data_IF_745863582943
#
_entry.id   IF_745863582943
#
_cell.length_a   1.000
_cell.length_b   1.000
_cell.length_c   1.000
_cell.angle_alpha   90.00
_cell.angle_beta   90.00
_cell.angle_gamma   90.00
#
_symmetry.space_group_name_H-M   'P 1'
#
loop_
_entity.id
_entity.type
_entity.pdbx_description
1 polymer ?
#
# COMPACT_ATOMS: atom_id res chain seq x y z
N UNK A 1 34.80 2.22 -19.91
CA UNK A 1 34.00 2.87 -18.74
C UNK A 1 34.42 4.75 -19.03
N UNK A 2 34.08 5.03 -19.68
CA UNK A 2 34.78 7.20 -19.73
C UNK A 2 34.61 7.21 -18.09
N UNK A 3 35.15 8.41 -18.21
CA UNK A 3 35.42 9.21 -16.12
C UNK A 3 33.98 9.63 -16.58
N UNK A 4 32.83 9.98 -17.13
CA UNK A 4 31.36 10.34 -17.00
C UNK A 4 30.57 9.42 -16.23
N UNK A 5 30.58 8.27 -16.36
CA UNK A 5 30.04 7.12 -16.07
C UNK A 5 30.47 6.74 -14.88
N UNK A 6 31.96 6.90 -14.52
CA UNK A 6 32.27 6.62 -12.92
C UNK A 6 31.71 7.61 -12.00
N UNK A 7 31.44 8.69 -12.14
CA UNK A 7 31.31 9.89 -11.45
C UNK A 7 29.53 9.85 -11.27
N UNK A 8 28.72 9.18 -12.13
CA UNK A 8 27.58 9.17 -12.07
C UNK A 8 27.12 7.71 -10.92
N UNK A 9 28.01 6.64 -11.12
CA UNK A 9 27.94 5.92 -10.41
C UNK A 9 28.47 5.80 -8.89
N UNK A 10 29.45 6.84 -8.78
CA UNK A 10 29.95 7.01 -7.54
C UNK A 10 28.97 7.67 -6.71
N UNK A 11 28.36 8.67 -7.07
CA UNK A 11 26.72 9.43 -6.58
C UNK A 11 25.94 8.95 -6.32
N UNK A 12 25.23 7.79 -7.24
CA UNK A 12 24.24 6.73 -6.77
C UNK A 12 24.76 6.11 -5.57
N UNK A 13 25.78 5.71 -5.79
CA UNK A 13 26.41 4.41 -4.65
C UNK A 13 26.42 5.57 -3.62
N UNK A 14 26.78 6.17 -3.25
CA UNK A 14 26.83 7.25 -2.59
C UNK A 14 25.43 7.51 -1.81
N UNK A 15 24.26 7.53 -2.78
CA UNK A 15 22.84 8.21 -2.34
C UNK A 15 22.49 6.59 -1.38
N UNK A 16 22.68 5.87 -2.10
CA UNK A 16 21.80 4.67 -1.38
C UNK A 16 22.77 4.12 -0.17
N UNK A 17 24.27 4.54 -0.09
CA UNK A 17 25.01 4.35 1.08
C UNK A 17 24.82 5.61 2.33
N UNK A 18 24.25 6.75 1.92
CA UNK A 18 23.66 7.99 2.50
C UNK A 18 22.41 7.37 3.65
N UNK A 19 22.00 6.34 3.87
CA UNK A 19 20.96 6.31 4.62
C UNK A 19 21.66 5.78 5.72
N UNK A 20 22.42 4.67 4.85
CA UNK A 20 23.29 3.25 6.14
C UNK A 20 24.54 4.36 6.79
N UNK A 21 25.14 6.11 6.20
CA UNK A 21 26.06 6.17 7.28
C UNK A 21 25.34 7.16 8.10
N UNK A 22 24.25 8.35 7.74
CA UNK A 22 23.37 8.95 8.69
C UNK A 22 23.37 8.11 9.90
N UNK A 23 22.78 6.71 9.72
CA UNK A 23 22.23 5.64 10.69
C UNK A 23 23.54 5.62 11.65
N UNK A 24 24.79 5.12 11.35
CA UNK A 24 26.13 5.05 12.01
C UNK A 24 26.51 6.00 12.34
N UNK A 25 26.19 7.07 12.59
CA UNK A 25 26.69 8.30 12.60
C UNK A 25 26.15 8.74 13.77
N UNK A 26 24.53 8.78 13.41
CA UNK A 26 23.84 9.51 14.49
C UNK A 26 23.39 7.85 15.95
N UNK A 27 24.25 6.85 15.89
CA UNK A 27 24.44 5.97 16.78
C UNK A 27 25.27 6.30 17.81
N UNK A 28 26.34 7.07 17.69
CA UNK A 28 27.38 7.44 18.78
C UNK A 28 26.90 8.44 19.36
N UNK A 29 25.50 9.19 19.17
CA UNK A 29 24.80 10.23 20.30
C UNK A 29 23.83 9.42 21.04
N UNK A 30 23.35 7.93 20.79
CA UNK A 30 22.42 7.62 20.94
C UNK A 30 23.09 6.57 22.60
N UNK A 31 21.77 7.20 23.67
CA UNK A 31 22.56 6.95 24.89
C UNK A 31 20.99 6.51 25.42
N UNK A 32 21.90 5.54 26.74
CA UNK A 32 20.51 4.60 27.16
C UNK A 32 20.85 5.09 28.76
N UNK A 33 19.52 5.45 29.76
CA UNK A 33 19.45 5.36 31.08
C UNK A 33 19.86 3.95 31.25
N UNK A 34 20.80 3.69 32.43
CA UNK A 34 20.91 2.63 33.04
C UNK A 34 20.98 2.56 34.29
N UNK A 35 19.90 2.02 35.52
CA UNK A 35 19.42 2.01 36.45
C UNK A 35 19.31 3.72 37.03
N UNK A 36 17.87 4.37 36.42
CA UNK A 36 17.23 5.63 37.02
C UNK A 36 17.10 5.09 38.25
N UNK A 37 16.41 4.08 38.75
CA UNK A 37 16.44 4.01 40.26
C UNK A 37 15.05 4.16 40.60
N UNK A 38 14.24 4.48 39.79
CA UNK A 38 12.66 4.24 39.90
C UNK A 38 11.90 3.04 40.33
N UNK A 39 12.74 2.35 40.36
CA UNK A 39 12.04 0.92 41.54
C UNK A 39 12.37 0.86 42.73
N UNK A 40 12.11 2.10 43.20
CA UNK A 40 11.99 2.44 45.05
C UNK A 40 12.00 1.03 46.08
N UNK A 41 11.48 0.16 45.49
CA UNK A 41 11.01 -1.05 46.29
C UNK A 41 11.98 -2.36 45.66
N UNK A 42 12.86 -1.95 45.01
CA UNK A 42 13.74 -3.41 44.67
C UNK A 42 15.32 -3.14 45.80
N UNK A 43 15.57 -4.51 46.54
CA UNK A 43 16.21 -4.37 47.17
C UNK A 43 17.92 -5.17 46.64
N UNK A 44 17.79 -5.01 45.01
CA UNK A 44 18.82 -5.06 44.28
C UNK A 44 19.63 -3.88 43.77
N UNK A 45 19.03 -3.15 43.59
CA UNK A 45 19.07 -1.52 42.76
C UNK A 45 19.87 -0.42 43.60
N UNK A 46 19.59 -0.77 45.00
CA UNK A 46 20.32 -0.33 45.87
C UNK A 46 22.10 -0.79 46.23
N UNK A 47 22.74 -2.22 45.35
CA UNK A 47 23.37 -2.10 45.32
C UNK A 47 23.81 -2.13 44.25
N UNK A 48 23.72 -1.41 43.20
CA UNK A 48 24.01 -0.81 41.74
C UNK A 48 24.96 0.39 41.69
N UNK A 49 26.31 -0.11 41.99
CA UNK A 49 27.22 1.11 41.48
C UNK A 49 27.56 2.10 40.82
N UNK A 50 26.56 1.98 39.59
CA UNK A 50 26.86 2.41 38.51
C UNK A 50 25.29 3.56 37.86
N UNK A 51 25.03 4.46 38.32
CA UNK A 51 24.00 5.04 38.06
C UNK A 51 24.69 5.98 36.90
N UNK A 52 24.27 6.33 35.45
CA UNK A 52 24.24 6.96 34.69
C UNK A 52 23.65 6.51 32.98
N UNK A 53 23.94 7.74 32.17
CA UNK A 53 23.86 7.11 30.87
C UNK A 53 24.89 6.71 29.96
N UNK A 54 24.89 5.35 29.45
CA UNK A 54 25.50 4.41 28.82
C UNK A 54 25.33 4.76 26.93
N UNK A 55 26.15 4.24 26.18
CA UNK A 55 26.25 4.28 25.12
C UNK A 55 25.60 3.12 24.23
N UNK A 56 24.32 3.45 23.55
CA UNK A 56 23.43 2.09 23.22
C UNK A 56 24.12 1.17 22.35
N UNK A 57 24.98 1.59 21.41
CA UNK A 57 26.38 0.55 21.54
C UNK A 57 27.00 -0.73 21.92
N UNK A 58 27.43 0.22 23.14
CA UNK A 58 28.12 -0.11 24.08
C UNK A 58 27.94 0.42 25.27
N UNK A 59 27.20 -0.50 26.56
CA UNK A 59 27.10 0.05 27.86
C UNK A 59 28.61 0.08 28.30
N UNK A 60 29.43 -0.63 28.22
CA UNK A 60 30.59 -0.20 28.90
C UNK A 60 30.86 1.20 29.03
N UNK A 61 30.74 2.30 27.96
CA UNK A 61 30.95 3.17 28.06
C UNK A 61 29.86 3.99 28.67
N UNK A 62 30.62 5.20 29.35
CA UNK A 62 29.11 6.19 29.76
C UNK A 62 29.10 6.98 29.30
N UNK A 63 28.26 7.55 28.80
CA UNK A 63 28.00 8.47 27.98
C UNK A 63 28.30 10.27 28.68
N UNK A 64 28.93 10.80 27.64
CA UNK A 64 29.48 12.38 28.08
C UNK A 64 30.26 12.16 29.55
N UNK A 65 30.49 11.06 30.02
CA UNK A 65 31.52 11.54 30.95
C UNK A 65 32.74 12.51 30.55
N UNK A 66 33.50 13.58 31.69
CA UNK A 66 34.73 13.92 31.12
C UNK A 66 35.91 13.23 30.95
N UNK A 67 36.19 11.97 31.84
CA UNK A 67 37.05 11.10 31.08
C UNK A 67 36.93 10.10 30.20
N UNK A 68 35.90 9.82 29.67
CA UNK A 68 35.61 8.84 28.66
C UNK A 68 35.77 9.58 27.57
N UNK A 69 36.32 8.36 26.41
CA UNK A 69 36.75 8.62 24.96
C UNK A 69 35.38 8.71 23.82
N UNK A 70 34.10 8.94 24.73
CA UNK A 70 32.79 8.98 23.87
C UNK A 70 32.74 10.19 23.76
N UNK A 71 32.78 11.06 24.83
CA UNK A 71 32.52 12.44 24.40
C UNK A 71 33.28 13.21 23.62
N UNK A 72 34.47 12.90 23.54
CA UNK A 72 35.60 13.23 22.50
C UNK A 72 35.57 12.83 20.95
N UNK A 73 35.30 11.68 20.85
CA UNK A 73 34.90 11.01 19.45
C UNK A 73 33.33 11.69 18.69
N UNK A 74 32.42 11.49 19.81
CA UNK A 74 31.05 12.09 19.52
C UNK A 74 31.34 13.68 18.96
N UNK A 75 32.16 14.70 20.03
CA UNK A 75 32.37 15.85 19.07
C UNK A 75 32.94 15.89 18.25
N UNK A 76 34.09 15.71 18.11
CA UNK A 76 35.44 15.46 17.18
C UNK A 76 35.22 14.42 15.98
N UNK A 77 34.39 13.80 15.86
CA UNK A 77 33.92 12.62 14.62
C UNK A 77 32.48 12.62 14.16
N UNK A 78 31.78 12.38 15.90
CA UNK A 78 29.90 12.42 15.24
C UNK A 78 29.55 13.39 14.58
N UNK A 79 29.61 14.98 15.13
CA UNK A 79 29.28 16.04 14.83
C UNK A 79 29.95 16.80 13.56
N UNK A 80 30.91 16.25 12.79
CA UNK A 80 31.35 16.56 11.77
C UNK A 80 30.82 15.58 10.96
N UNK A 81 31.05 14.57 11.30
CA UNK A 81 30.25 13.60 10.18
C UNK A 81 28.21 14.27 10.03
N UNK A 82 27.96 13.85 11.06
CA UNK A 82 25.96 14.42 10.64
C UNK A 82 26.46 15.96 9.91
N UNK A 83 27.14 17.26 10.12
CA UNK A 83 27.03 18.01 9.29
C UNK A 83 27.36 18.29 8.08
N UNK A 84 28.37 17.22 7.98
CA UNK A 84 28.80 16.60 6.22
C UNK A 84 27.81 15.81 5.52
N UNK A 85 27.31 14.78 6.48
CA UNK A 85 26.07 14.04 5.81
C UNK A 85 24.85 14.49 5.91
N UNK A 86 24.04 15.07 6.73
CA UNK A 86 22.74 16.02 6.68
C UNK A 86 23.25 17.24 6.31
N UNK A 87 23.40 18.14 6.12
CA UNK A 87 23.19 19.40 5.77
C UNK A 87 24.57 19.70 4.27
N UNK A 88 25.89 19.85 4.41
CA UNK A 88 26.73 19.87 3.76
C UNK A 88 26.41 19.30 2.53
N UNK A 89 26.34 17.89 2.29
CA UNK A 89 25.83 16.75 1.12
C UNK A 89 24.15 17.70 0.66
N UNK A 90 23.87 17.55 0.89
CA UNK A 90 22.43 18.06 0.40
C UNK A 90 22.15 19.50 -0.12
N UNK A 91 23.29 20.53 0.68
CA UNK A 91 22.66 21.69 0.05
C UNK A 91 24.38 21.90 -0.75
N UNK A 92 25.19 21.28 -1.08
CA UNK A 92 26.45 21.38 -1.85
C UNK A 92 25.48 20.90 -3.21
N UNK A 93 25.21 19.62 -2.69
CA UNK A 93 24.23 19.25 -4.51
C UNK A 93 22.79 20.19 -4.92
N UNK A 94 22.22 20.80 -3.91
CA UNK A 94 21.31 21.78 -4.30
C UNK A 94 21.90 22.58 -4.99
N UNK A 95 22.65 23.53 -3.84
CA UNK A 95 23.78 24.59 -4.65
C UNK A 95 23.57 24.13 -6.27
N UNK A 96 24.90 23.11 -6.13
CA UNK A 96 25.29 22.81 -7.32
C UNK A 96 24.20 22.40 -8.82
N UNK A 97 22.91 22.42 -8.52
CA UNK A 97 21.68 21.82 -9.21
C UNK A 97 21.85 23.29 -9.35
N UNK A 98 20.56 23.97 -8.44
CA UNK A 98 20.31 25.39 -8.53
C UNK A 98 20.72 25.93 -9.78
N UNK A 99 22.66 26.27 -9.26
CA UNK A 99 23.10 26.75 -10.49
C UNK A 99 23.87 26.04 -11.88
N UNK A 100 23.06 25.26 -12.17
CA UNK A 100 23.31 24.91 -13.62
C UNK A 100 21.69 24.05 -14.16
N UNK A 101 20.29 24.77 -13.49
CA UNK A 101 19.05 24.53 -13.82
C UNK A 101 19.04 24.90 -15.33
N UNK A 102 19.66 25.62 -16.29
CA UNK A 102 19.94 25.72 -17.11
C UNK A 102 20.24 24.79 -18.37
N UNK A 103 20.82 23.63 -17.62
CA UNK A 103 21.65 22.64 -18.38
C UNK A 103 20.63 21.43 -18.38
N UNK A 104 19.09 21.45 -17.57
CA UNK A 104 18.85 20.56 -17.46
C UNK A 104 18.29 19.42 -18.45
N UNK A 105 18.44 20.47 -19.65
CA UNK A 105 17.43 19.83 -21.26
C UNK A 105 18.75 18.97 -21.58
N UNK A 106 20.02 19.46 -21.48
CA UNK A 106 21.29 18.83 -21.48
C UNK A 106 21.19 17.32 -21.59
N UNK A 107 21.48 16.64 -22.95
CA UNK A 107 21.37 15.19 -22.51
C UNK A 107 23.09 14.46 -21.59
N UNK A 108 24.11 15.59 -21.91
CA UNK A 108 24.96 15.06 -21.24
C UNK A 108 25.14 15.29 -19.35
N UNK A 109 23.95 16.46 -19.23
CA UNK A 109 23.65 16.43 -17.81
C UNK A 109 22.91 15.64 -17.62
N UNK A 110 21.73 15.58 -17.95
CA UNK A 110 20.72 14.57 -17.83
C UNK A 110 21.12 12.82 -17.59
N UNK A 111 22.10 12.72 -18.39
CA UNK A 111 22.58 11.00 -18.13
C UNK A 111 23.49 11.17 -16.72
N UNK A 112 23.73 11.85 -16.38
CA UNK A 112 24.10 11.83 -14.62
C UNK A 112 24.15 12.47 -13.58
N UNK A 113 22.83 13.41 -13.77
CA UNK A 113 22.25 13.58 -12.86
C UNK A 113 20.23 13.54 -12.97
N UNK A 114 20.09 13.16 -13.86
CA UNK A 114 18.50 13.17 -14.32
C UNK A 114 18.16 12.32 -12.69
N UNK A 115 18.98 11.36 -12.43
CA UNK A 115 18.49 10.45 -11.36
C UNK A 115 17.61 11.20 -9.84
N UNK A 116 18.50 12.14 -10.03
CA UNK A 116 17.96 13.27 -8.94
C UNK A 116 16.25 14.07 -9.40
N UNK A 117 16.19 14.61 -11.01
CA UNK A 117 14.84 15.19 -11.07
C UNK A 117 14.15 14.54 -11.88
N UNK A 118 14.74 13.34 -12.58
CA UNK A 118 13.84 12.75 -13.61
C UNK A 118 12.69 11.87 -13.14
N UNK A 119 11.03 12.52 -12.99
CA UNK A 119 9.76 12.11 -12.96
C UNK A 119 9.67 13.71 -11.68
N UNK A 120 10.20 14.62 -11.82
CA UNK A 120 9.81 15.62 -11.30
C UNK A 120 9.63 16.68 -12.36
N UNK A 121 8.73 17.68 -11.51
CA UNK A 121 8.69 19.33 -12.41
C UNK A 121 9.88 19.77 -11.98
N UNK A 122 10.24 20.27 -13.43
CA UNK A 122 11.86 20.72 -13.62
C UNK A 122 11.48 22.27 -12.76
N UNK A 123 10.57 23.01 -12.26
CA UNK A 123 9.78 24.01 -11.53
C UNK A 123 10.62 23.82 -9.59
N UNK A 124 10.22 22.10 -9.39
CA UNK A 124 10.11 21.52 -8.04
C UNK A 124 11.25 20.59 -7.84
N UNK A 125 12.36 20.93 -8.82
CA UNK A 125 13.84 20.11 -8.33
C UNK A 125 14.18 20.09 -7.22
N UNK A 126 13.47 20.27 -6.29
CA UNK A 126 14.60 20.90 -4.67
C UNK A 126 13.68 19.96 -4.19
N UNK A 127 12.35 19.25 -4.50
CA UNK A 127 11.76 18.28 -3.56
C UNK A 127 12.51 17.54 -3.30
N UNK A 128 13.62 16.82 -4.59
CA UNK A 128 14.19 15.48 -3.77
C UNK A 128 15.06 15.59 -2.43
N UNK A 129 15.60 16.90 -2.25
CA UNK A 129 16.35 16.80 -0.74
C UNK A 129 15.40 17.02 0.39
N UNK A 130 14.16 17.23 -0.09
CA UNK A 130 12.82 17.46 1.08
C UNK A 130 12.35 16.14 1.26
N UNK A 131 12.36 14.45 0.33
CA UNK A 131 12.49 13.64 0.02
C UNK A 131 13.44 12.82 0.70
N UNK A 132 14.53 12.99 0.73
CA UNK A 132 15.68 12.79 1.56
C UNK A 132 15.53 12.96 3.09
N UNK A 133 15.57 14.31 3.09
CA UNK A 133 15.01 14.97 4.64
C UNK A 133 14.18 14.10 5.58
N UNK A 134 12.79 13.89 4.84
CA UNK A 134 11.99 12.58 5.73
C UNK A 134 13.00 11.42 5.92
N UNK A 135 13.66 10.93 5.17
CA UNK A 135 14.37 9.39 6.17
C UNK A 135 15.40 10.24 7.15
N UNK A 136 16.34 10.72 6.67
CA UNK A 136 17.02 11.41 7.73
C UNK A 136 16.63 12.25 9.37
N UNK A 137 14.99 12.57 9.04
CA UNK A 137 14.77 12.84 10.00
C UNK A 137 13.63 11.85 10.97
N UNK A 138 13.41 10.94 10.32
CA UNK A 138 12.68 9.97 10.78
C UNK A 138 14.25 8.91 11.62
N UNK A 139 15.31 8.81 11.33
CA UNK A 139 16.54 8.34 11.62
C UNK A 139 16.90 9.36 13.40
N UNK A 140 16.86 10.52 12.87
CA UNK A 140 17.11 11.34 14.33
C UNK A 140 15.87 11.50 15.00
N UNK A 141 15.08 11.19 14.88
CA UNK A 141 13.69 11.11 16.13
C UNK A 141 13.86 9.69 16.57
N UNK A 142 14.38 8.80 15.86
CA UNK A 142 14.18 7.77 16.92
C UNK A 142 15.51 7.32 17.14
N UNK A 143 16.11 8.04 17.74
CA UNK A 143 17.55 8.19 18.37
C UNK A 143 17.75 9.26 18.95
N UNK A 144 17.12 10.46 19.18
CA UNK A 144 17.44 11.70 19.66
C UNK A 144 16.02 11.64 20.80
N UNK A 145 15.12 10.84 20.95
CA UNK A 145 13.92 10.55 21.31
C UNK A 145 14.00 9.23 22.30
N UNK A 146 13.98 9.00 23.41
CA UNK A 146 14.68 8.12 24.41
C UNK A 146 13.39 7.45 24.83
N UNK A 147 12.01 8.21 24.87
CA UNK A 147 11.07 7.79 25.22
C UNK A 147 10.35 7.01 24.31
N UNK A 148 10.01 6.02 24.35
CA UNK A 148 9.02 5.75 22.99
C UNK A 148 7.57 5.72 22.45
N UNK A 149 7.18 6.17 23.64
CA UNK A 149 6.04 7.30 23.48
C UNK A 149 5.88 7.95 22.44
N UNK A 150 6.58 9.13 22.77
CA UNK A 150 7.20 10.47 22.18
C UNK A 150 7.89 10.32 21.01
N UNK A 151 8.76 9.26 20.95
CA UNK A 151 9.70 9.14 19.99
C UNK A 151 8.69 8.66 18.77
N UNK A 152 7.79 7.54 18.98
CA UNK A 152 6.38 7.23 17.45
C UNK A 152 5.60 8.24 17.72
N UNK A 153 5.35 9.23 18.38
CA UNK A 153 3.82 10.70 18.11
C UNK A 153 4.78 11.69 17.74
N UNK A 154 6.44 12.03 17.60
CA UNK A 154 7.00 12.78 17.06
C UNK A 154 6.95 12.14 15.63
N UNK A 155 7.35 11.07 15.20
CA UNK A 155 8.17 10.31 14.06
C UNK A 155 6.22 10.27 12.97
N UNK A 156 5.13 10.09 13.56
CA UNK A 156 3.80 10.27 13.13
C UNK A 156 3.42 11.63 12.45
N UNK A 157 3.93 12.89 13.55
CA UNK A 157 3.61 13.81 13.29
C UNK A 157 4.52 14.67 12.38
N UNK A 158 5.82 13.95 11.95
CA UNK A 158 6.85 14.87 11.01
C UNK A 158 6.11 13.74 9.71
N UNK A 159 5.89 12.94 9.60
CA UNK A 159 4.98 12.22 8.25
C UNK A 159 3.72 13.17 7.44
N UNK A 160 2.85 12.93 8.56
CA UNK A 160 1.87 13.90 8.24
C UNK A 160 1.92 15.21 8.09
N UNK A 161 2.91 15.58 8.69
CA UNK A 161 3.40 17.23 7.87
C UNK A 161 3.96 17.33 6.63
N UNK A 162 4.69 15.85 6.35
CA UNK A 162 5.85 15.43 5.27
C UNK A 162 4.61 15.38 4.20
N UNK A 163 3.22 14.37 4.31
CA UNK A 163 2.50 14.20 3.61
C UNK A 163 1.56 15.16 3.23
N UNK A 164 1.36 16.31 3.79
CA UNK A 164 0.07 17.01 3.93
C UNK A 164 1.44 18.26 2.54
N UNK A 165 2.54 18.56 3.12
CA UNK A 165 3.11 19.07 1.90
C UNK A 165 3.60 18.88 0.91
N UNK A 166 3.68 17.43 0.72
CA UNK A 166 3.82 15.93 -0.91
C UNK A 166 2.04 16.20 -1.58
N UNK A 167 1.72 16.66 -0.84
CA UNK A 167 -0.16 16.73 -1.57
C UNK A 167 -0.53 18.19 -1.91
N UNK A 168 -0.10 18.92 -0.89
CA UNK A 168 -0.19 20.57 -1.67
C UNK A 168 0.84 20.91 -2.55
N UNK A 169 1.91 20.05 -2.58
CA UNK A 169 3.18 20.71 -3.61
C UNK A 169 2.82 20.00 -5.20
N UNK A 170 2.43 18.13 -5.02
CA UNK A 170 2.51 17.47 -6.18
C UNK A 170 3.70 18.01 -6.82
N UNK A 171 4.82 17.40 -6.33
CA UNK A 171 6.37 17.21 -7.15
C UNK A 171 6.66 16.48 -7.92
N UNK A 172 5.91 15.39 -8.74
CA UNK A 172 5.84 14.47 -9.30
C UNK A 172 5.36 14.83 -10.94
N UNK A 173 5.83 15.16 -11.91
CA UNK A 173 4.98 15.22 -13.05
C UNK A 173 4.32 13.89 -13.60
N UNK A 174 4.86 12.13 -13.21
CA UNK A 174 3.78 11.36 -12.82
C UNK A 174 3.27 10.76 -12.50
N UNK A 175 2.06 10.76 -12.22
CA UNK A 175 0.72 10.95 -11.15
C UNK A 175 1.36 9.53 -10.28
N UNK A 176 1.70 8.63 -11.21
CA UNK A 176 1.94 6.81 -10.61
C UNK A 176 2.90 7.10 -9.91
N UNK A 177 3.93 7.70 -9.54
CA UNK A 177 5.49 8.12 -9.04
C UNK A 177 4.55 8.81 -7.71
N UNK A 178 4.34 10.01 -8.00
CA UNK A 178 2.96 10.64 -6.98
C UNK A 178 2.36 9.78 -5.45
N UNK A 179 1.34 9.00 -6.28
CA UNK A 179 0.94 8.22 -5.67
C UNK A 179 1.88 6.82 -4.96
N UNK A 180 2.79 6.61 -5.47
CA UNK A 180 3.73 5.10 -5.01
C UNK A 180 4.06 6.12 -3.81
N UNK A 181 4.68 7.46 -3.80
CA UNK A 181 4.81 8.21 -2.77
C UNK A 181 4.29 8.98 -1.72
N UNK A 182 2.56 8.54 -2.10
CA UNK A 182 1.81 9.00 -1.19
C UNK A 182 1.30 7.85 -0.33
N UNK A 183 1.31 6.57 -0.73
CA UNK A 183 0.75 5.00 -0.25
C UNK A 183 1.94 4.67 0.14
N UNK A 184 3.07 4.57 0.27
CA UNK A 184 4.72 4.21 0.51
C UNK A 184 4.46 5.28 2.04
N UNK A 185 4.05 6.57 2.06
CA UNK A 185 4.43 7.23 3.45
C UNK A 185 2.61 7.26 4.42
N UNK A 186 1.56 6.47 3.41
CA UNK A 186 0.74 6.08 4.50
C UNK A 186 0.90 4.72 5.18
N UNK A 187 1.44 4.14 4.23
CA UNK A 187 1.64 2.81 4.76
C UNK A 187 2.54 3.04 6.02
N UNK A 188 4.02 3.19 6.25
CA UNK A 188 4.89 3.76 7.02
C UNK A 188 3.68 4.48 8.50
N UNK A 189 2.88 5.43 8.32
CA UNK A 189 2.03 6.43 9.27
C UNK A 189 1.64 5.11 9.71
N UNK A 190 0.55 4.27 9.34
CA UNK A 190 0.23 2.67 9.62
C UNK A 190 0.78 2.14 10.29
N UNK A 191 1.92 1.78 9.93
CA UNK A 191 3.09 0.68 10.98
C UNK A 191 3.54 1.88 12.06
N UNK A 192 3.64 3.13 12.12
CA UNK A 192 3.95 3.66 13.64
C UNK A 192 3.18 3.84 14.58
N UNK A 193 1.50 4.21 13.98
CA UNK A 193 0.30 4.31 14.78
C UNK A 193 0.56 2.68 15.08
N UNK A 194 0.38 1.38 14.62
CA UNK A 194 0.63 0.26 15.16
C UNK A 194 1.91 -0.01 16.04
N UNK A 195 2.65 0.70 16.17
CA UNK A 195 3.67 0.51 17.17
C UNK A 195 3.42 1.45 18.03
N UNK A 196 2.51 2.32 18.05
CA UNK A 196 2.11 2.88 19.21
C UNK A 196 0.76 2.41 20.34
N UNK A 197 0.02 1.29 19.24
CA UNK A 197 -0.90 0.44 19.94
C UNK A 197 -0.28 -0.77 20.76
N UNK A 198 1.15 -0.77 20.15
CA UNK A 198 1.22 -2.21 21.11
C UNK A 198 2.97 -1.52 22.14
N UNK A 199 2.87 -0.49 21.92
CA UNK A 199 3.34 -0.09 23.12
C UNK A 199 2.92 0.48 24.61
N UNK A 200 1.44 0.81 24.27
CA UNK A 200 0.44 0.76 25.19
C UNK A 200 0.18 -0.75 25.95
N UNK A 201 -0.12 -1.75 24.95
CA UNK A 201 -0.39 -3.10 25.27
C UNK A 201 0.90 -3.75 26.02
N UNK A 202 2.11 -3.78 25.49
CA UNK A 202 3.43 -4.02 26.62
C UNK A 202 3.13 -3.37 27.85
N UNK A 203 2.42 -2.15 28.54
CA UNK A 203 2.65 -1.65 29.96
C UNK A 203 1.50 -1.63 30.77
N UNK A 204 0.54 -2.85 30.03
CA UNK A 204 -0.67 -3.76 30.36
C UNK A 204 -0.22 -5.18 30.78
N UNK A 205 -0.14 -4.93 31.96
CA UNK A 205 0.96 -6.88 32.20
C UNK A 205 0.86 -7.83 31.45
N UNK A 206 1.91 -8.44 31.53
CA UNK A 206 2.51 -9.73 30.80
C UNK A 206 1.67 -10.87 30.79
N UNK A 207 0.41 -10.95 31.06
CA UNK A 207 -0.13 -12.23 31.00
C UNK A 207 -0.51 -12.84 29.52
N UNK A 208 -0.79 -12.73 28.65
CA UNK A 208 -1.08 -13.03 27.17
C UNK A 208 -0.42 -12.20 25.92
N UNK A 209 0.69 -12.72 25.64
CA UNK A 209 1.68 -12.29 24.41
C UNK A 209 1.04 -12.86 22.98
N UNK A 210 0.58 -14.11 23.56
CA UNK A 210 0.24 -14.91 22.27
C UNK A 210 -0.34 -14.38 21.10
N UNK A 211 -1.70 -13.67 22.24
CA UNK A 211 -2.73 -13.40 21.30
C UNK A 211 -2.59 -11.82 20.81
N UNK A 212 -1.68 -11.16 21.67
CA UNK A 212 -1.05 -9.82 21.25
C UNK A 212 -0.56 -10.03 19.74
N UNK A 213 0.41 -11.45 19.98
CA UNK A 213 1.04 -11.49 18.60
C UNK A 213 -0.17 -12.34 17.11
N UNK A 214 -1.02 -12.86 17.88
CA UNK A 214 -1.62 -13.71 16.35
C UNK A 214 -2.17 -12.41 15.98
N UNK A 215 -2.71 -11.76 16.87
CA UNK A 215 -3.69 -10.40 16.45
C UNK A 215 -2.91 -9.32 15.20
N UNK A 216 -1.48 -8.95 15.67
CA UNK A 216 -0.40 -8.81 14.89
C UNK A 216 0.36 -8.88 13.54
N UNK A 217 -0.27 -10.84 13.82
CA UNK A 217 0.05 -11.23 12.37
C UNK A 217 -0.91 -10.96 11.51
N UNK A 218 -1.77 -11.27 12.16
CA UNK A 218 -3.17 -11.19 11.58
C UNK A 218 -3.83 -9.93 10.67
N UNK A 219 -3.32 -8.93 11.32
CA UNK A 219 -3.45 -7.64 11.36
C UNK A 219 -2.92 -7.70 9.54
N UNK A 220 -1.52 -7.04 9.78
CA UNK A 220 -0.49 -7.61 8.70
C UNK A 220 -0.16 -8.14 7.40
N UNK A 221 -0.92 -9.17 8.00
CA UNK A 221 -1.58 -10.14 6.37
C UNK A 221 -2.88 -9.00 5.89
N UNK A 222 -3.36 -8.97 7.35
CA UNK A 222 -5.06 -7.94 6.09
C UNK A 222 -4.46 -6.74 5.75
N UNK A 223 -3.38 -6.16 6.30
CA UNK A 223 -3.20 -4.68 5.60
C UNK A 223 -2.48 -5.12 3.98
N UNK A 224 -1.48 -6.26 3.86
CA UNK A 224 -0.94 -6.95 3.03
C UNK A 224 -1.60 -6.87 1.81
N UNK A 225 -2.71 -7.98 2.12
CA UNK A 225 -4.08 -8.18 1.51
C UNK A 225 -4.24 -7.32 0.97
N UNK A 226 -4.96 -6.17 1.56
CA UNK A 226 -5.52 -4.79 1.61
C UNK A 226 -4.67 -4.50 0.23
N UNK A 227 -3.45 -4.08 0.51
CA UNK A 227 -2.64 -3.58 -0.28
C UNK A 227 -2.68 -3.67 -1.86
N UNK A 228 -2.68 -5.47 -1.86
CA UNK A 228 -2.86 -6.16 -2.54
C UNK A 228 -3.90 -5.91 -3.79
N UNK A 229 -4.98 -5.92 -2.89
CA UNK A 229 -6.39 -5.88 -3.39
C UNK A 229 -6.55 -5.08 -4.11
N UNK A 230 -5.79 -3.15 -3.68
CA UNK A 230 -6.05 -2.11 -3.85
C UNK A 230 -5.03 -2.13 -4.98
N UNK A 231 -4.15 -2.81 -5.34
CA UNK A 231 -3.19 -2.69 -6.25
C UNK A 231 -3.56 -3.50 -7.34
N UNK A 232 -4.44 -4.81 -7.02
CA UNK A 232 -5.35 -5.80 -8.04
C UNK A 232 -6.27 -4.91 -8.59
N UNK A 233 -7.18 -3.82 -7.84
CA UNK A 233 -7.98 -3.42 -8.53
C UNK A 233 -7.44 -2.10 -9.40
N UNK A 234 -6.48 -1.35 -8.98
CA UNK A 234 -5.96 -0.76 -9.85
C UNK A 234 -5.46 -0.87 -11.61
N UNK A 235 -5.20 -2.36 -11.27
CA UNK A 235 -4.53 -3.36 -12.36
C UNK A 235 -5.79 -3.09 -13.16
N UNK A 236 -6.19 -4.04 -12.94
CA UNK A 236 -7.96 -4.14 -13.04
C UNK A 236 -9.08 -3.70 -13.79
N UNK A 237 -9.36 -2.14 -13.05
CA UNK A 237 -9.86 -1.07 -13.78
C UNK A 237 -8.50 -0.37 -15.34
N UNK A 238 -7.22 -0.73 -15.15
CA UNK A 238 -6.55 -0.28 -15.78
C UNK A 238 -6.54 -1.19 -17.42
N UNK A 239 -6.90 -2.47 -16.76
CA UNK A 239 -7.22 -3.48 -18.17
C UNK A 239 -8.61 -3.30 -18.85
N UNK A 240 -9.27 -2.64 -17.75
CA UNK A 240 -11.12 -3.41 -18.34
C UNK A 240 -11.56 -2.15 -18.73
N UNK A 241 -10.57 -0.75 -18.77
CA UNK A 241 -10.39 0.71 -19.36
C UNK A 241 -9.77 0.48 -20.73
N UNK A 242 -9.35 -0.63 -21.13
CA UNK A 242 -8.30 -0.55 -22.41
C UNK A 242 -6.82 1.04 -22.26
N UNK A 243 -6.87 1.56 -20.76
CA UNK A 243 -6.47 2.86 -20.86
C UNK A 243 -5.24 2.42 -20.17
N UNK A 244 -4.40 2.73 -20.59
CA UNK A 244 -2.40 2.78 -20.22
C UNK A 244 -2.84 3.50 -18.49
N UNK A 245 -2.39 2.10 -17.46
CA UNK A 245 -2.31 2.83 -16.14
C UNK A 245 -1.88 3.90 -15.42
N UNK A 246 -0.64 4.28 -16.62
CA UNK A 246 -0.60 5.57 -15.88
C UNK A 246 -1.34 7.02 -16.10
N UNK A 247 -2.29 6.57 -16.87
CA UNK A 247 -3.11 7.93 -17.13
C UNK A 247 -4.49 7.87 -15.94
N UNK A 248 -4.43 6.46 -15.06
CA UNK A 248 -5.81 6.92 -14.54
C UNK A 248 -5.51 7.93 -13.29
N UNK A 249 -6.93 8.67 -13.23
CA UNK A 249 -6.57 9.21 -11.75
C UNK A 249 -7.30 8.61 -10.34
N UNK A 250 -6.87 8.84 -9.27
CA UNK A 250 -7.74 7.86 -8.49
C UNK A 250 -9.17 8.24 -8.16
N UNK A 251 -9.55 9.56 -8.83
CA UNK A 251 -11.12 10.13 -8.62
C UNK A 251 -11.96 9.38 -9.81
N UNK A 252 -10.92 8.47 -10.86
CA UNK A 252 -11.64 8.03 -12.03
C UNK A 252 -11.98 6.38 -11.33
N UNK A 253 -11.29 6.39 -10.60
CA UNK A 253 -11.49 4.25 -10.06
C UNK A 253 -13.11 4.64 -9.53
N UNK A 254 -13.15 5.64 -8.07
CA UNK A 254 -14.12 5.82 -7.30
C UNK A 254 -15.30 6.29 -8.22
N UNK A 255 -15.18 7.12 -9.50
CA UNK A 255 -16.34 7.22 -10.19
C UNK A 255 -16.94 6.03 -10.88
N UNK A 256 -15.99 5.08 -11.21
CA UNK A 256 -16.14 3.78 -12.27
C UNK A 256 -17.14 2.98 -11.11
N UNK A 257 -16.47 2.96 -9.74
CA UNK A 257 -16.94 2.27 -8.91
C UNK A 257 -18.47 2.63 -8.60
N UNK A 258 -19.05 3.82 -8.55
CA UNK A 258 -19.91 4.35 -8.22
C UNK A 258 -20.91 4.14 -9.32
N UNK A 259 -20.49 4.36 -10.69
CA UNK A 259 -21.41 4.10 -12.21
C UNK A 259 -21.58 2.54 -11.70
N UNK A 260 -20.62 1.53 -11.54
CA UNK A 260 -21.19 0.07 -11.73
C UNK A 260 -21.72 -0.15 -10.85
N UNK A 261 -21.35 0.26 -9.79
CA UNK A 261 -22.64 0.37 -8.76
C UNK A 261 -24.41 0.63 -9.27
N UNK A 262 -24.51 1.97 -9.77
CA UNK A 262 -26.05 2.96 -10.06
C UNK A 262 -26.16 1.58 -11.81
N UNK A 263 -25.57 1.02 -12.12
CA UNK A 263 -25.53 0.29 -13.77
C UNK A 263 -26.12 -1.25 -12.81
N UNK A 264 -25.67 -1.86 -11.99
CA UNK A 264 -25.80 -2.83 -11.68
C UNK A 264 -27.28 -2.91 -10.79
N UNK A 265 -27.55 -1.56 -10.05
CA UNK A 265 -28.95 -1.47 -9.46
C UNK A 265 -29.74 -1.05 -10.18
N UNK A 266 -29.82 -0.79 -11.73
CA UNK A 266 -30.48 -0.26 -12.49
C UNK A 266 -31.01 -1.81 -13.49
N UNK A 267 -30.22 -2.34 -13.28
CA UNK A 267 -30.38 -4.05 -14.03
C UNK A 267 -31.33 -4.82 -13.08
N UNK A 268 -30.72 -4.97 -11.66
CA UNK A 268 -31.56 -5.66 -10.67
C UNK A 268 -33.02 -5.26 -10.59
N UNK A 269 -33.37 -3.58 -10.82
CA UNK A 269 -34.33 -3.05 -10.61
C UNK A 269 -35.36 -3.41 -11.97
N UNK A 270 -34.78 -3.89 -13.26
CA UNK A 270 -35.52 -3.78 -14.18
C UNK A 270 -35.71 -5.44 -14.36
N UNK A 271 -34.73 -6.24 -13.47
CA UNK A 271 -35.26 -8.12 -13.62
C UNK A 271 -36.33 -8.26 -12.67
N UNK A 272 -36.40 -7.02 -11.66
CA UNK A 272 -37.54 -7.03 -10.45
C UNK A 272 -38.66 -6.97 -10.90
N UNK A 273 -38.99 -5.67 -12.30
CA UNK A 273 -39.92 -5.29 -12.89
C UNK A 273 -40.88 -6.43 -13.73
N UNK A 274 -39.86 -6.90 -14.39
CA UNK A 274 -40.00 -8.01 -15.85
C UNK A 274 -40.48 -8.89 -14.99
N UNK A 275 -40.21 -9.23 -13.51
CA UNK A 275 -40.11 -10.61 -13.32
C UNK A 275 -42.08 -10.49 -12.31
N UNK A 276 -42.30 -9.18 -11.52
CA UNK A 276 -43.56 -8.85 -11.35
C UNK A 276 -44.38 -8.52 -12.07
N UNK A 277 -44.21 -8.05 -13.71
CA UNK A 277 -45.05 -8.28 -14.97
C UNK A 277 -45.52 -9.17 -15.74
N UNK A 278 -44.80 -10.23 -15.44
CA UNK A 278 -44.62 -11.60 -15.52
C UNK A 278 -45.70 -12.58 -14.91
N UNK A 279 -45.39 -12.04 -13.85
CA UNK A 279 -46.38 -12.91 -12.82
C UNK A 279 -47.97 -11.73 -12.60
N UNK A 280 -48.12 -10.88 -13.43
CA UNK A 280 -49.30 -10.19 -13.68
C UNK A 280 -50.13 -10.59 -14.57
N UNK A 281 -49.14 -11.06 -15.58
CA UNK A 281 -49.46 -11.25 -17.22
C UNK A 281 -50.28 -12.86 -17.09
N UNK A 282 -49.92 -13.73 -16.18
CA UNK A 282 -50.32 -14.77 -15.81
C UNK A 282 -51.28 -14.93 -15.24
N UNK A 283 -51.31 -13.90 -13.76
CA UNK A 283 -52.90 -14.28 -13.06
C UNK A 283 -53.75 -13.33 -14.22
N UNK A 284 -53.67 -12.81 -15.07
CA UNK A 284 -54.55 -12.24 -16.37
C UNK A 284 -55.06 -13.53 -17.01
N UNK A 285 -54.28 -14.01 -17.30
CA UNK A 285 -54.31 -15.03 -18.03
C UNK A 285 -55.08 -16.15 -17.84
N UNK A 286 -54.84 -16.48 -16.52
CA UNK A 286 -55.68 -17.42 -15.29
C UNK A 286 -57.24 -16.68 -15.02
N UNK A 287 -57.63 -15.65 -14.79
CA UNK A 287 -58.46 -14.85 -14.90
C UNK A 287 -59.33 -14.78 -16.06
N UNK A 288 -58.97 -14.59 -17.17
CA UNK A 288 -59.94 -14.69 -18.35
C UNK A 288 -60.10 -16.28 -19.05
N UNK A 289 -59.45 -17.31 -18.40
CA UNK A 289 -59.67 -18.48 -18.21
C UNK A 289 -61.63 -19.31 -17.91
N UNK A 290 -60.53 -18.55 -16.39
CA UNK A 290 -61.93 -18.71 -15.73
C UNK A 290 -63.23 -18.30 -15.92
N UNK A 291 -63.17 -16.72 -16.63
CA UNK A 291 -64.57 -16.09 -17.30
C UNK A 291 -64.95 -17.27 -18.45
N UNK A 292 -64.56 -17.40 -19.08
CA UNK A 292 -64.65 -18.36 -20.55
C UNK A 292 -65.48 -19.77 -19.72
N UNK A 293 -64.98 -19.99 -18.80
CA UNK A 293 -65.88 -21.63 -18.92
C UNK A 293 -67.05 -21.35 -18.07
N UNK A 294 -67.63 -20.30 -17.11
CA UNK A 294 -68.45 -20.21 -16.99
C UNK A 294 -69.74 -19.63 -18.01
N UNK A 295 -69.16 -19.52 -19.44
CA UNK A 295 -70.14 -19.13 -20.41
C UNK A 295 -70.19 -20.42 -21.71
N UNK A 296 -69.74 -21.09 -21.31
CA UNK A 296 -70.05 -22.77 -22.11
C UNK A 296 -70.65 -23.92 -21.22
N UNK A 297 -70.98 -23.95 -20.18
CA UNK A 297 -71.78 -25.13 -19.30
C UNK A 297 -73.30 -25.03 -20.23
N UNK A 298 -72.94 -25.17 -21.22
CA UNK A 298 -74.18 -26.00 -22.35
C UNK A 298 -73.93 -27.12 -22.21
N UNK A 299 -74.44 -28.02 -21.28
CA UNK A 299 -74.86 -29.39 -20.98
C UNK A 299 -74.99 -29.89 -22.59
N UNK A 300 -73.84 -30.99 -23.30
CA UNK A 300 -74.18 -31.70 -24.46
C UNK A 300 -74.86 -33.60 -24.08
N UNK A 301 -75.83 -34.11 -24.36
CA UNK A 301 -76.69 -34.87 -23.73
C UNK A 301 -75.52 -36.55 -24.40
N UNK A 302 -75.69 -37.47 -23.43
CA UNK A 302 -74.59 -38.36 -23.93
C UNK A 302 -74.67 -39.43 -24.71
N UNK A 303 -74.17 -39.79 -26.13
CA UNK A 303 -74.45 -41.14 -27.22
C UNK A 303 -72.99 -41.98 -26.86
N UNK A 304 -73.27 -43.07 -26.89
CA UNK A 304 -72.74 -44.45 -26.51
C UNK A 304 -71.96 -45.04 -27.94
N UNK A 305 -70.50 -45.54 -27.81
CA UNK A 305 -70.08 -46.56 -28.94
C UNK A 305 -68.77 -46.46 -28.43
N UNK A 306 -68.42 -47.80 -27.98
CA UNK A 306 -68.17 -49.38 -28.19
C UNK A 306 -67.03 -49.32 -29.12
N UNK A 307 -65.85 -50.05 -28.51
CA UNK A 307 -64.56 -51.09 -29.06
C UNK A 307 -64.32 -51.41 -30.40
N UNK A 308 -62.98 -51.68 -30.32
CA UNK A 308 -62.27 -52.60 -30.86
C UNK A 308 -60.69 -52.35 -31.30
N UNK A 309 -60.12 -53.19 -30.71
CA UNK A 309 -58.28 -53.70 -31.10
C UNK A 309 -58.05 -53.52 -32.35
N UNK A 310 -56.18 -53.50 -32.08
CA UNK A 310 -55.35 -54.02 -32.83
C UNK A 310 -54.13 -53.40 -32.77
N UNK A 311 -52.95 -54.09 -32.93
CA UNK A 311 -51.50 -54.05 -32.00
C UNK A 311 -50.55 -53.97 -33.36
N UNK A 312 -49.28 -54.40 -32.82
CA UNK A 312 -47.82 -53.22 -32.79
C UNK A 312 -47.48 -53.17 -34.33
N UNK A 313 -46.54 -52.79 -35.12
CA UNK A 313 -44.75 -53.06 -33.87
C UNK A 313 -43.68 -51.70 -34.01
N UNK A 314 -42.93 -51.65 -33.74
CA UNK A 314 -41.50 -51.05 -33.26
C UNK A 314 -40.60 -49.98 -34.57
N UNK A 315 -40.27 -48.89 -34.11
CA UNK A 315 -39.17 -48.52 -34.26
C UNK A 315 -38.66 -47.81 -33.36
N UNK A 316 -37.72 -47.31 -32.97
CA UNK A 316 -36.09 -47.25 -33.52
C UNK A 316 -35.37 -45.69 -33.43
N UNK A 317 -34.64 -45.53 -33.06
CA UNK A 317 -33.75 -43.97 -32.81
C UNK A 317 -33.45 -43.12 -33.14
N UNK A 318 -32.82 -42.42 -32.24
CA UNK A 318 -32.01 -40.83 -32.41
C UNK A 318 -32.46 -39.82 -31.17
N UNK A 319 -32.36 -39.91 -29.76
CA UNK A 319 -31.56 -38.76 -29.38
C UNK A 319 -30.48 -38.95 -28.53
N UNK A 320 -29.21 -38.29 -28.91
CA UNK A 320 -27.70 -38.47 -28.21
C UNK A 320 -26.95 -37.36 -29.22
N UNK A 321 -27.46 -36.46 -29.82
CA UNK A 321 -26.36 -35.72 -30.81
C UNK A 321 -26.16 -34.19 -30.81
N UNK A 322 -26.70 -33.56 -29.89
CA UNK A 322 -26.96 -32.21 -29.92
C UNK A 322 -26.55 -31.58 -28.45
N UNK A 323 -26.10 -32.17 -28.05
CA UNK A 323 -25.72 -30.94 -26.20
C UNK A 323 -24.51 -31.05 -26.05
N UNK A 324 -23.59 -31.80 -26.40
CA UNK A 324 -21.74 -31.61 -26.16
C UNK A 324 -21.60 -30.34 -27.63
N UNK A 325 -21.90 -29.81 -28.70
CA UNK A 325 -21.45 -28.97 -29.53
C UNK A 325 -21.08 -27.53 -29.11
N UNK A 326 -21.57 -27.33 -28.01
CA UNK A 326 -21.88 -25.52 -27.34
C UNK A 326 -21.11 -25.02 -26.39
N UNK A 327 -20.06 -26.06 -25.91
CA UNK A 327 -18.81 -25.38 -24.69
C UNK A 327 -17.58 -25.51 -24.32
N UNK A 328 -17.12 -25.60 -25.99
CA UNK A 328 -15.38 -25.50 -26.05
C UNK A 328 -15.03 -24.64 -27.20
N UNK A 329 -15.67 -23.21 -27.53
CA UNK A 329 -15.46 -22.44 -28.51
C UNK A 329 -15.16 -20.90 -27.58
N UNK A 330 -14.36 -21.16 -26.55
CA UNK A 330 -14.24 -19.89 -26.19
C UNK A 330 -12.74 -19.96 -25.53
N UNK A 331 -11.91 -20.08 -25.97
CA UNK A 331 -10.15 -19.27 -25.55
C UNK A 331 -9.56 -19.68 -26.35
N UNK A 332 -8.91 -18.78 -27.12
CA UNK A 332 -7.69 -18.82 -28.20
C UNK A 332 -6.27 -18.49 -27.07
N UNK A 333 -5.40 -19.42 -27.69
CA UNK A 333 -3.87 -18.81 -27.24
C UNK A 333 -3.12 -18.56 -26.50
N UNK A 334 -2.76 -18.79 -25.28
CA UNK A 334 -1.71 -17.77 -24.47
C UNK A 334 -0.25 -18.89 -24.86
N UNK A 335 0.46 -18.06 -25.89
CA UNK A 335 1.79 -18.81 -26.07
C UNK A 335 2.65 -19.05 -24.81
N UNK A 336 3.17 -19.85 -24.75
CA UNK A 336 4.51 -20.08 -23.53
C UNK A 336 5.77 -19.42 -24.31
N UNK A 337 5.94 -18.43 -23.92
CA UNK A 337 7.47 -17.84 -24.37
C UNK A 337 8.21 -17.09 -22.79
N UNK A 338 9.63 -17.02 -22.84
CA UNK A 338 9.90 -17.32 -21.26
C UNK A 338 10.52 -17.66 -20.37
N UNK A 339 11.63 -18.53 -20.83
CA UNK A 339 12.72 -19.46 -19.74
C UNK A 339 13.45 -18.57 -20.35
N UNK A 340 14.99 -18.21 -19.70
CA UNK A 340 15.75 -17.47 -20.32
C UNK A 340 16.23 -15.93 -19.91
N UNK A 341 16.55 -15.62 -18.65
CA UNK A 341 17.45 -14.59 -18.16
C UNK A 341 17.41 -14.20 -17.09
#
# INVERSE_FOLDING_TARGET
MTKRNVIAMVIIVYFFLYPFLVKETIKLFACVPIDDGEKENDPYTSRLKQKGQYLLVDTLHQCWSSEGWHRTAAIAVGVPSLVIFLILFPLTLAVFLASNTDRFQEEDFSTRFGFVYVGMHLSKWYWFFFAVFRTSALAMIGMLITDPGFQNLAAEFWLVFYLLITLVVSPYKMRTIQNMEIVSTLCILTLLYYNMWMLQIGIVEMHDYTVTFAVLIIFTIAIAALVLVVMGAFAYVAVAQGVNPRELKFKDIFIYAAQRSKDGMHLATRKMTHDQDSEIAQEKKISMYLQGQKSTNVVPSPKKRAKVLSSPPSEVVELDTAIEAVQLKQHPSLSTDLIEL
#
